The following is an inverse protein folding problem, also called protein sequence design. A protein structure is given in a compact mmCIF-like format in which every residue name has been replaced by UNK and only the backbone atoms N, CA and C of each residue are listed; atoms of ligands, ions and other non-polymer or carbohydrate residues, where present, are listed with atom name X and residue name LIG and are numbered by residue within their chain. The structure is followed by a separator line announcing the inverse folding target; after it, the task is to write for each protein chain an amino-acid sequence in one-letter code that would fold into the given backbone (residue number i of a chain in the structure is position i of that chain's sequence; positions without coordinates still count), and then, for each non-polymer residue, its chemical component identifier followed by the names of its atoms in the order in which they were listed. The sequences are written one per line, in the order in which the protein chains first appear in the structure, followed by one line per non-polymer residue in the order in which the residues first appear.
data_IF_349212159268
#
_entry.id   IF_349212159268
#
_cell.length_a   1.000
_cell.length_b   1.000
_cell.length_c   1.000
_cell.angle_alpha   90.00
_cell.angle_beta   90.00
_cell.angle_gamma   90.00
#
_symmetry.space_group_name_H-M   'P 1'
#
loop_
_entity.id
_entity.type
_entity.pdbx_description
1 polymer ?
#
# COMPACT_ATOMS: atom_id res chain seq x y z
N UNK A 1 23.09 -10.44 9.15
CA UNK A 1 22.30 -9.60 9.84
C UNK A 1 21.10 -9.14 8.38
N UNK A 2 20.04 -9.07 8.64
CA UNK A 2 19.53 -9.11 7.48
C UNK A 2 19.26 -7.43 7.02
N UNK A 3 19.18 -7.06 5.94
CA UNK A 3 19.44 -5.78 5.69
C UNK A 3 17.95 -5.48 5.16
N UNK A 4 17.72 -3.88 6.06
CA UNK A 4 16.10 -3.57 6.03
C UNK A 4 15.45 -3.47 4.37
N UNK A 5 16.90 -3.11 3.63
CA UNK A 5 15.91 -3.74 2.14
C UNK A 5 15.63 -4.64 1.85
N UNK A 6 16.23 -5.82 2.07
CA UNK A 6 16.55 -7.04 1.37
C UNK A 6 15.27 -7.33 2.38
N UNK A 7 14.29 -7.15 3.40
CA UNK A 7 13.48 -7.47 4.14
C UNK A 7 11.83 -6.66 2.89
N UNK A 8 12.57 -5.41 2.69
CA UNK A 8 11.08 -4.86 2.34
C UNK A 8 11.14 -5.26 0.50
N UNK A 9 12.04 -5.85 0.17
CA UNK A 9 12.08 -6.68 -1.06
C UNK A 9 11.59 -8.09 -1.23
N UNK A 10 11.57 -8.38 -0.19
CA UNK A 10 10.70 -9.36 -0.09
C UNK A 10 9.13 -9.51 0.09
N UNK A 11 8.86 -8.68 1.17
CA UNK A 11 7.51 -8.01 1.71
C UNK A 11 6.60 -7.67 0.10
N UNK A 12 7.17 -7.06 -0.70
CA UNK A 12 6.42 -6.32 -2.02
C UNK A 12 6.54 -7.36 -2.75
N UNK A 13 7.47 -8.67 -2.61
CA UNK A 13 7.45 -9.97 -3.47
C UNK A 13 6.17 -10.96 -2.96
N UNK A 14 6.18 -11.28 -1.75
CA UNK A 14 4.78 -11.92 -1.41
C UNK A 14 4.09 -11.48 -1.08
N UNK A 15 3.82 -9.93 -1.23
CA UNK A 15 2.24 -9.01 -1.88
C UNK A 15 1.97 -9.08 -3.19
N UNK A 16 3.15 -9.23 -3.89
CA UNK A 16 2.36 -9.43 -5.68
C UNK A 16 2.03 -10.81 -5.55
N UNK A 17 2.86 -11.94 -5.41
CA UNK A 17 2.21 -13.37 -4.88
C UNK A 17 0.90 -13.41 -4.66
N UNK A 18 0.53 -12.58 -3.16
CA UNK A 18 -0.21 -12.66 -2.97
C UNK A 18 -1.84 -11.73 -3.77
N UNK A 19 -1.20 -11.09 -4.31
CA UNK A 19 -2.51 -10.23 -5.56
C UNK A 19 -2.45 -11.02 -6.50
N UNK A 20 -1.59 -11.89 -7.35
CA UNK A 20 -2.30 -13.14 -8.00
C UNK A 20 -2.59 -14.06 -8.07
N UNK A 21 -2.25 -14.36 -7.10
CA UNK A 21 -2.88 -16.16 -6.16
C UNK A 21 -4.81 -15.16 -6.04
N UNK A 22 -5.21 -14.22 -5.22
CA UNK A 22 -6.68 -13.43 -5.21
C UNK A 22 -7.12 -13.30 -6.74
N UNK A 23 -6.30 -12.84 -7.62
CA UNK A 23 -6.76 -12.33 -9.04
C UNK A 23 -7.70 -14.17 -9.59
N UNK A 24 -6.53 -15.31 -9.62
CA UNK A 24 -7.09 -16.16 -9.63
C UNK A 24 -7.73 -16.91 -9.65
N UNK A 25 -8.42 -16.77 -8.11
CA UNK A 25 -9.16 -17.34 -7.41
C UNK A 25 -10.97 -16.33 -7.79
N UNK A 26 -10.51 -15.00 -7.49
CA UNK A 26 -11.88 -14.74 -8.09
C UNK A 26 -12.14 -14.99 -9.52
N UNK A 27 -11.35 -14.79 -10.76
CA UNK A 27 -11.38 -15.48 -11.71
C UNK A 27 -11.82 -17.18 -12.52
N UNK A 28 -11.43 -17.90 -11.42
CA UNK A 28 -12.08 -19.33 -11.09
C UNK A 28 -13.50 -19.17 -10.51
N UNK A 29 -14.43 -18.22 -9.63
CA UNK A 29 -15.22 -18.01 -9.36
C UNK A 29 -16.39 -18.46 -9.66
N UNK A 30 -17.28 -18.99 -9.31
CA UNK A 30 -18.53 -19.32 -9.91
C UNK A 30 -19.05 -17.80 -9.78
N UNK A 31 -19.70 -17.48 -10.95
CA UNK A 31 -20.70 -16.09 -11.16
C UNK A 31 -21.61 -15.65 -9.88
N UNK A 32 -21.07 -14.90 -9.49
CA UNK A 32 -20.97 -14.61 -7.85
C UNK A 32 -22.35 -13.33 -8.05
N UNK A 33 -23.78 -13.57 -7.04
CA UNK A 33 -24.22 -12.57 -6.77
C UNK A 33 -23.61 -11.48 -5.99
N UNK A 34 -23.26 -10.47 -6.83
CA UNK A 34 -22.39 -9.72 -5.92
C UNK A 34 -23.33 -9.16 -4.61
N UNK A 35 -22.64 -8.72 -4.00
CA UNK A 35 -22.92 -8.43 -2.65
C UNK A 35 -23.83 -9.39 -1.93
N UNK A 36 -24.55 -10.35 -1.88
CA UNK A 36 -24.77 -11.33 -1.25
C UNK A 36 -23.93 -12.77 -1.47
N UNK A 37 -23.03 -12.77 -1.97
CA UNK A 37 -21.44 -13.94 -2.05
C UNK A 37 -21.08 -13.43 -0.54
N UNK A 38 -20.47 -13.90 0.40
CA UNK A 38 -19.99 -13.67 1.23
C UNK A 38 -18.47 -14.15 1.31
N UNK A 39 -18.27 -15.34 0.33
CA UNK A 39 -16.92 -15.04 -0.03
C UNK A 39 -16.35 -14.58 -1.47
N UNK A 40 -17.08 -14.55 -2.21
CA UNK A 40 -16.61 -13.07 -3.05
C UNK A 40 -16.49 -11.86 -2.48
N UNK A 41 -17.24 -11.48 -1.66
CA UNK A 41 -16.82 -10.03 -0.54
C UNK A 41 -15.67 -10.05 -0.24
N UNK A 42 -15.33 -11.56 0.34
CA UNK A 42 -14.49 -11.41 1.21
C UNK A 42 -13.16 -11.24 0.52
N UNK A 43 -12.96 -11.84 -1.24
CA UNK A 43 -11.69 -12.10 -1.87
C UNK A 43 -11.47 -10.81 -2.29
N UNK A 44 -12.85 -9.58 -2.51
CA UNK A 44 -12.52 -8.16 -2.58
C UNK A 44 -11.81 -7.78 -1.61
N UNK A 45 -12.30 -7.38 -0.39
CA UNK A 45 -11.79 -7.14 1.06
C UNK A 45 -10.54 -7.44 0.67
N UNK A 46 -9.84 -8.54 0.42
CA UNK A 46 -8.49 -8.98 0.82
C UNK A 46 -7.54 -8.19 -0.72
N UNK A 47 -8.08 -8.43 -1.69
CA UNK A 47 -7.84 -8.33 -2.88
C UNK A 47 -7.55 -6.26 -2.48
N UNK A 48 -8.47 -5.45 -1.68
CA UNK A 48 -8.22 -4.42 -1.63
C UNK A 48 -6.96 -3.96 -0.47
N UNK A 49 -7.28 -4.80 0.88
CA UNK A 49 -5.97 -4.63 2.19
C UNK A 49 -4.40 -5.57 0.58
N UNK A 50 -4.42 -5.84 0.33
CA UNK A 50 -3.40 -6.46 -0.44
C UNK A 50 -2.09 -5.35 -1.45
N UNK A 51 -3.89 -3.74 -2.06
CA UNK A 51 -3.13 -3.34 -3.04
C UNK A 51 -3.06 -2.08 -1.93
N UNK A 52 -3.25 -1.95 -1.26
CA UNK A 52 -3.28 -0.56 0.09
C UNK A 52 -2.05 -0.97 0.55
N UNK A 53 -1.52 -2.29 1.18
CA UNK A 53 -0.11 -2.53 1.50
C UNK A 53 0.83 -2.15 0.31
N UNK A 54 0.76 -2.86 -0.72
CA UNK A 54 1.41 -2.16 -1.98
C UNK A 54 1.61 -0.77 -2.10
N UNK A 55 0.80 -0.06 -2.15
CA UNK A 55 0.92 1.41 -2.47
C UNK A 55 1.51 1.65 -0.44
N UNK A 56 1.28 1.26 0.21
CA UNK A 56 2.69 2.24 1.74
C UNK A 56 3.26 1.79 1.13
N UNK A 57 4.27 0.63 0.72
CA UNK A 57 5.38 0.07 0.61
C UNK A 57 6.27 1.19 -0.35
N UNK A 58 5.60 1.54 -1.39
CA UNK A 58 5.59 2.36 -2.55
C UNK A 58 5.72 4.02 -2.31
N UNK A 59 4.78 4.47 -1.10
CA UNK A 59 4.63 5.32 -0.82
C UNK A 59 6.01 6.21 -0.34
N UNK A 60 6.32 7.78 -1.10
CA UNK A 60 7.52 8.39 -0.46
C UNK A 60 7.21 8.48 0.89
N UNK A 61 8.41 8.25 2.15
CA UNK A 61 7.97 9.00 3.27
C UNK A 61 8.12 10.42 3.27
N UNK A 62 6.95 10.75 3.65
CA UNK A 62 6.58 12.63 3.49
C UNK A 62 7.57 12.94 4.74
N UNK A 63 8.40 13.96 4.68
CA UNK A 63 9.51 14.42 5.07
C UNK A 63 8.89 15.68 5.30
N UNK A 64 8.00 16.29 6.86
CA UNK A 64 7.84 17.90 6.76
C UNK A 64 8.65 18.68 6.83
N UNK A 65 9.11 19.51 5.96
CA UNK A 65 9.97 20.40 6.07
C UNK A 65 10.39 20.79 7.32
N UNK A 66 11.72 20.83 8.45
CA UNK A 66 11.70 21.68 9.31
C UNK A 66 11.49 23.02 8.95
N UNK A 67 10.58 23.47 10.07
CA UNK A 67 10.24 24.74 10.41
C UNK A 67 11.39 24.91 11.27
N UNK A 68 12.56 25.36 10.72
CA UNK A 68 13.64 26.36 11.37
C UNK A 68 13.28 27.40 10.94
N UNK A 69 12.59 28.01 11.46
CA UNK A 69 13.03 29.76 11.01
C UNK A 69 13.93 30.00 11.81
N UNK A 70 14.81 30.49 10.46
CA UNK A 70 16.22 30.96 10.91
C UNK A 70 16.26 32.12 11.28
N UNK A 71 16.39 32.44 13.01
CA UNK A 71 16.05 33.68 13.43
C UNK A 71 17.15 34.50 12.97
N UNK A 72 16.71 35.74 12.50
CA UNK A 72 17.20 36.35 11.78
C UNK A 72 17.21 37.09 10.28
N UNK A 73 16.03 36.28 9.58
CA UNK A 73 15.54 37.14 8.42
C UNK A 73 14.73 37.75 8.62
N UNK A 74 14.39 38.65 9.18
CA UNK A 74 13.57 40.01 9.12
C UNK A 74 13.26 40.51 7.70
N UNK A 75 11.99 40.41 7.30
CA UNK A 75 11.25 40.40 6.30
C UNK A 75 10.72 41.77 6.19
N UNK A 76 11.70 43.44 6.16
CA UNK A 76 11.29 44.41 6.06
C UNK A 76 10.22 44.81 4.44
N UNK A 77 9.09 44.60 4.92
CA UNK A 77 8.15 44.56 3.34
C UNK A 77 8.02 46.49 4.20
N UNK A 78 8.89 46.58 2.69
CA UNK A 78 8.78 48.38 2.43
C UNK A 78 7.84 48.82 1.56
#
# INVERSE_FOLDING_TARGET
MDDYSECLAIARQELRLAQAVLRRDMAEYPTPIAGCDEQFNHLLDQSERVRNALAALDAPHFVPTPRKLTYGQGIESR
#
